data_IF_564140041555
#
_entry.id   IF_564140041555
#
_cell.length_a   1.000
_cell.length_b   1.000
_cell.length_c   1.000
_cell.angle_alpha   90.00
_cell.angle_beta   90.00
_cell.angle_gamma   90.00
#
_symmetry.space_group_name_H-M   'P 1'
#
loop_
_entity.id
_entity.type
_entity.pdbx_description
1 polymer ?
#
# COMPACT_ATOMS: atom_id res chain seq x y z
N UNK A 1 -5.97 -47.74 -14.62
CA UNK A 1 -7.53 -48.18 -14.52
C UNK A 1 -8.39 -47.79 -13.17
N UNK A 2 -9.22 -46.70 -13.51
CA UNK A 2 -10.24 -46.49 -12.60
C UNK A 2 -10.41 -44.82 -12.25
N UNK A 3 -11.58 -44.60 -13.59
CA UNK A 3 -12.64 -43.33 -13.73
C UNK A 3 -13.03 -42.91 -12.98
N UNK A 4 -13.45 -42.13 -11.86
CA UNK A 4 -14.91 -41.10 -11.48
C UNK A 4 -13.99 -39.31 -11.65
N UNK A 5 -15.23 -39.24 -13.01
CA UNK A 5 -16.32 -38.73 -13.07
C UNK A 5 -17.22 -38.23 -11.92
N UNK A 6 -16.94 -36.67 -12.24
CA UNK A 6 -17.83 -35.05 -11.63
C UNK A 6 -19.71 -35.58 -11.88
N UNK A 7 -20.29 -34.94 -11.34
CA UNK A 7 -20.98 -33.85 -11.68
C UNK A 7 -21.79 -32.80 -11.39
N UNK A 8 -21.16 -31.56 -12.20
CA UNK A 8 -21.48 -30.46 -11.48
C UNK A 8 -23.50 -30.40 -11.72
N UNK A 9 -24.01 -29.38 -10.65
CA UNK A 9 -25.34 -28.61 -10.41
C UNK A 9 -25.17 -27.50 -10.42
N UNK A 10 -26.31 -27.36 -11.87
CA UNK A 10 -27.08 -25.97 -12.38
C UNK A 10 -28.00 -25.70 -11.57
N UNK A 11 -28.24 -24.13 -11.11
CA UNK A 11 -29.77 -23.99 -10.47
C UNK A 11 -30.01 -22.97 -11.37
N UNK A 12 -31.16 -22.91 -11.91
CA UNK A 12 -31.47 -21.93 -12.63
C UNK A 12 -33.57 -22.59 -12.71
N UNK A 13 -33.70 -21.24 -11.82
CA UNK A 13 -35.49 -21.06 -11.46
C UNK A 13 -35.61 -19.69 -11.99
N UNK A 14 -36.79 -19.94 -12.71
CA UNK A 14 -37.58 -18.59 -13.10
C UNK A 14 -38.78 -18.69 -12.89
N UNK A 15 -39.37 -18.05 -12.53
CA UNK A 15 -41.18 -18.40 -12.26
C UNK A 15 -41.97 -16.76 -11.70
N UNK A 16 -42.33 -16.14 -12.83
CA UNK A 16 -43.35 -14.78 -12.81
C UNK A 16 -44.78 -15.00 -12.18
N UNK A 17 -44.94 -14.43 -11.46
CA UNK A 17 -46.47 -13.81 -11.20
C UNK A 17 -46.91 -12.55 -11.27
N UNK A 18 -47.56 -12.23 -11.97
CA UNK A 18 -48.50 -11.24 -12.18
C UNK A 18 -49.26 -11.04 -10.99
N UNK A 19 -49.93 -9.79 -10.38
CA UNK A 19 -51.20 -9.63 -10.45
C UNK A 19 -51.34 -7.71 -10.09
N UNK A 20 -52.41 -7.42 -11.31
CA UNK A 20 -53.32 -6.80 -11.32
C UNK A 20 -54.07 -6.34 -10.16
N UNK A 21 -54.89 -5.28 -9.60
CA UNK A 21 -55.16 -3.58 -10.36
C UNK A 21 -56.06 -3.14 -9.57
N UNK A 22 -56.13 -2.12 -9.59
CA UNK A 22 -57.97 -1.02 -9.01
C UNK A 22 -56.96 0.28 -8.51
N UNK A 23 -57.59 1.25 -8.78
CA UNK A 23 -57.34 2.55 -7.88
C UNK A 23 -58.50 3.79 -7.89
N UNK A 24 -58.89 4.92 -6.93
CA UNK A 24 -59.82 5.79 -7.42
C UNK A 24 -58.96 6.73 -7.25
N UNK A 25 -59.38 8.02 -7.58
CA UNK A 25 -58.74 9.16 -7.35
C UNK A 25 -59.53 10.18 -6.00
N UNK A 26 -58.58 11.02 -6.15
CA UNK A 26 -58.88 12.21 -5.48
C UNK A 26 -58.03 13.18 -5.24
N UNK A 27 -58.37 14.40 -6.48
CA UNK A 27 -57.87 15.27 -6.66
C UNK A 27 -58.15 16.35 -5.42
N UNK A 28 -56.34 16.77 -4.61
CA UNK A 28 -56.88 17.89 -4.32
C UNK A 28 -55.11 18.89 -4.04
N UNK A 29 -55.32 20.40 -4.68
CA UNK A 29 -53.55 20.79 -5.47
C UNK A 29 -53.01 20.99 -3.88
N UNK A 30 -51.99 21.72 -3.82
CA UNK A 30 -50.69 21.90 -2.85
C UNK A 30 -50.80 22.74 -1.67
N UNK A 31 -50.72 21.94 -0.61
CA UNK A 31 -50.35 23.12 0.52
C UNK A 31 -48.90 23.07 0.67
N UNK A 32 -48.59 24.36 1.23
CA UNK A 32 -47.42 24.46 1.14
C UNK A 32 -46.75 24.19 2.41
N UNK A 33 -45.34 23.60 2.85
CA UNK A 33 -44.74 23.24 3.73
C UNK A 33 -44.67 24.27 4.97
N UNK A 34 -45.17 24.42 5.85
CA UNK A 34 -45.49 25.25 7.33
C UNK A 34 -43.70 24.67 7.56
N UNK A 35 -43.32 25.50 7.85
CA UNK A 35 -41.96 25.40 9.15
C UNK A 35 -42.51 25.69 10.52
N UNK A 36 -41.76 24.73 11.26
CA UNK A 36 -41.57 24.62 12.51
C UNK A 36 -41.50 22.81 12.97
N UNK A 37 -40.47 22.83 13.69
CA UNK A 37 -39.23 22.96 14.51
C UNK A 37 -38.86 22.21 15.43
N UNK A 38 -37.04 22.11 15.14
CA UNK A 38 -36.28 21.40 16.69
C UNK A 38 -36.03 19.96 16.50
N UNK A 39 -35.54 19.12 15.74
CA UNK A 39 -34.98 18.35 16.20
C UNK A 39 -33.61 18.71 16.13
N UNK A 40 -32.77 19.15 16.95
CA UNK A 40 -31.06 19.62 16.60
C UNK A 40 -30.63 18.05 16.31
N UNK A 41 -30.17 17.50 15.04
CA UNK A 41 -29.61 16.34 14.89
C UNK A 41 -28.43 17.39 15.05
N UNK A 42 -27.54 17.22 16.08
CA UNK A 42 -26.10 17.53 16.49
C UNK A 42 -25.68 16.58 15.42
N UNK A 43 -25.21 17.66 14.62
CA UNK A 43 -24.33 16.87 13.48
C UNK A 43 -23.23 16.32 13.59
N UNK A 44 -23.05 15.18 14.36
CA UNK A 44 -22.42 14.41 14.49
C UNK A 44 -20.75 14.14 13.48
N UNK A 45 -19.78 14.79 13.65
CA UNK A 45 -18.97 15.30 12.82
C UNK A 45 -18.25 13.58 13.13
N UNK A 46 -18.40 13.40 11.00
CA UNK A 46 -17.74 12.05 10.39
C UNK A 46 -16.06 12.05 10.32
N UNK A 47 -15.92 11.57 10.07
CA UNK A 47 -14.40 11.15 9.35
C UNK A 47 -14.63 9.77 8.42
N UNK A 48 -14.57 10.36 6.52
CA UNK A 48 -14.55 9.59 6.01
C UNK A 48 -13.34 9.40 5.14
N UNK A 49 -13.45 8.42 4.21
CA UNK A 49 -12.00 8.88 3.35
C UNK A 49 -12.40 7.43 2.50
N UNK A 50 -10.87 6.96 2.01
CA UNK A 50 -10.92 5.76 1.05
C UNK A 50 -9.53 5.07 1.19
N UNK A 51 -9.19 3.97 1.87
CA UNK A 51 -7.95 3.27 1.52
C UNK A 51 -7.74 3.08 0.73
N UNK A 52 -6.36 3.21 -0.12
CA UNK A 52 -5.88 3.14 -1.25
C UNK A 52 -4.31 2.69 -1.85
N UNK A 53 -4.36 1.66 -2.39
CA UNK A 53 -3.25 0.94 -3.18
C UNK A 53 -3.17 0.05 -4.42
N UNK A 54 -4.41 0.49 -5.07
CA UNK A 54 -5.59 0.01 -5.37
C UNK A 54 -6.96 -0.44 -4.28
N UNK A 55 -8.12 -0.11 -4.86
CA UNK A 55 -9.01 0.34 -3.72
C UNK A 55 -8.60 -1.15 -2.48
N UNK A 56 -8.77 -0.65 -1.36
CA UNK A 56 -8.42 -2.32 -0.79
C UNK A 56 -10.06 -2.36 0.15
N UNK A 57 -10.38 -3.57 -0.46
CA UNK A 57 -11.53 -4.05 0.50
C UNK A 57 -11.53 -4.71 1.70
N UNK A 58 -12.19 -4.70 2.42
CA UNK A 58 -12.05 -5.30 3.71
C UNK A 58 -11.18 -4.87 4.82
N UNK A 59 -10.68 -3.96 4.10
CA UNK A 59 -9.39 -3.44 5.34
C UNK A 59 -9.51 -3.16 6.95
N UNK A 60 -9.35 -3.30 7.99
CA UNK A 60 -9.68 -3.02 9.05
C UNK A 60 -9.09 -1.26 9.46
N UNK A 61 -9.96 -0.37 9.37
CA UNK A 61 -9.48 1.06 9.56
C UNK A 61 -9.82 1.49 11.15
N UNK A 62 -8.85 2.20 11.46
CA UNK A 62 -9.10 2.88 13.16
C UNK A 62 -9.05 3.95 13.51
N UNK A 63 -9.27 4.89 14.17
CA UNK A 63 -8.44 6.17 14.67
C UNK A 63 -7.28 5.70 15.95
N UNK A 64 -6.05 5.91 15.35
CA UNK A 64 -5.27 5.57 16.32
C UNK A 64 -4.94 7.32 17.21
N UNK A 65 -5.75 7.03 18.30
CA UNK A 65 -5.78 7.72 19.66
C UNK A 65 -4.47 7.97 20.45
N UNK A 66 -3.88 6.95 20.45
CA UNK A 66 -2.74 7.04 21.33
C UNK A 66 -1.52 6.94 20.18
N UNK A 67 -1.38 7.13 18.88
CA UNK A 67 -0.14 7.17 18.21
C UNK A 67 0.87 5.97 18.62
N UNK A 68 0.24 4.68 18.86
CA UNK A 68 0.66 3.53 18.65
C UNK A 68 0.84 2.36 17.63
N UNK A 69 0.11 2.91 16.66
CA UNK A 69 -0.58 2.00 15.03
C UNK A 69 -0.55 0.71 15.35
N UNK A 70 -1.64 0.11 16.25
CA UNK A 70 -2.22 -0.79 16.67
C UNK A 70 -3.64 -0.70 17.20
N UNK A 71 -4.13 -1.41 16.60
CA UNK A 71 -5.84 -1.24 17.20
C UNK A 71 -5.94 -1.49 18.64
N UNK A 72 -6.60 -0.55 19.42
CA UNK A 72 -6.31 -0.84 20.57
C UNK A 72 -8.16 -0.81 21.27
N UNK A 73 -8.44 -1.00 22.74
CA UNK A 73 -9.59 -1.29 22.79
C UNK A 73 -10.29 0.36 23.41
N UNK A 74 -11.31 0.76 22.73
CA UNK A 74 -11.81 1.54 22.58
C UNK A 74 -11.75 2.57 21.17
N UNK A 75 -10.39 1.97 20.58
CA UNK A 75 -10.34 2.71 19.26
C UNK A 75 -12.09 2.55 18.11
N UNK A 76 -12.15 3.50 18.19
CA UNK A 76 -13.21 2.91 16.89
C UNK A 76 -13.09 2.42 15.72
N UNK A 77 -13.43 1.05 15.17
CA UNK A 77 -12.74 0.23 14.01
C UNK A 77 -14.25 -0.01 13.21
N UNK A 78 -13.81 0.68 12.16
CA UNK A 78 -15.08 -0.33 10.50
C UNK A 78 -14.24 -0.70 9.52
N UNK A 79 -14.96 -1.67 8.39
CA UNK A 79 -14.29 -2.07 7.69
C UNK A 79 -14.28 -1.13 6.57
N UNK A 80 -13.66 -1.59 5.32
CA UNK A 80 -13.53 -0.74 3.93
C UNK A 80 -14.92 -1.69 3.05
N UNK A 81 -15.59 -0.97 2.28
CA UNK A 81 -16.43 -1.60 1.34
C UNK A 81 -15.50 -1.70 0.14
N UNK A 82 -16.00 -2.51 -1.08
CA UNK A 82 -15.93 -2.80 -2.35
C UNK A 82 -15.07 -1.54 -3.24
N UNK A 83 -15.13 -0.36 -2.95
CA UNK A 83 -14.85 0.67 -3.08
C UNK A 83 -13.57 1.23 -2.02
N UNK A 84 -13.30 0.79 -1.50
CA UNK A 84 -12.30 1.08 0.02
C UNK A 84 -13.00 2.31 0.71
N UNK A 85 -13.99 2.48 0.77
CA UNK A 85 -14.52 3.76 1.41
C UNK A 85 -14.82 2.97 3.05
N UNK A 86 -14.04 4.10 3.73
CA UNK A 86 -14.63 4.11 5.28
C UNK A 86 -15.53 4.93 5.80
N UNK A 87 -16.24 5.09 6.86
CA UNK A 87 -16.74 6.34 7.62
C UNK A 87 -16.85 6.03 9.10
N UNK A 88 -15.81 6.71 9.78
CA UNK A 88 -16.25 6.66 11.45
C UNK A 88 -16.92 7.35 11.69
N UNK A 89 -17.84 7.22 13.05
CA UNK A 89 -19.03 7.99 13.81
C UNK A 89 -18.43 9.15 13.79
N UNK A 90 -17.24 8.88 14.74
CA UNK A 90 -16.64 10.27 15.08
C UNK A 90 -15.93 11.09 13.95
N UNK A 91 -15.20 12.17 14.45
CA UNK A 91 -14.36 12.53 14.04
C UNK A 91 -13.00 12.44 14.56
N UNK A 92 -11.89 11.62 13.68
CA UNK A 92 -10.66 11.74 13.83
C UNK A 92 -9.53 12.41 13.63
N UNK A 93 -9.43 12.92 15.27
CA UNK A 93 -8.07 14.03 15.51
C UNK A 93 -6.95 13.29 15.86
N UNK A 94 -6.23 12.00 15.57
CA UNK A 94 -5.32 10.99 15.58
C UNK A 94 -5.26 10.57 13.86
N UNK A 95 -4.44 10.17 13.57
CA UNK A 95 -3.62 9.25 12.17
C UNK A 95 -4.59 8.46 12.37
N UNK A 96 -5.47 8.29 10.99
CA UNK A 96 -6.08 6.77 10.65
C UNK A 96 -5.13 6.25 10.14
N UNK A 97 -5.50 4.80 10.62
CA UNK A 97 -4.25 3.46 10.66
C UNK A 97 -5.83 2.64 9.34
N UNK A 98 -4.63 1.54 8.63
CA UNK A 98 -5.60 0.94 7.90
C UNK A 98 -5.09 -0.52 7.97
N UNK A 99 -5.33 -1.69 7.84
CA UNK A 99 -4.39 -2.98 8.02
C UNK A 99 -5.33 -3.95 7.18
N UNK A 100 -5.01 -4.96 6.68
CA UNK A 100 -5.23 -6.12 6.38
C UNK A 100 -6.44 -5.81 4.96
N UNK A 101 -7.33 -6.91 4.56
CA UNK A 101 -8.67 -6.62 3.56
C UNK A 101 -7.35 -7.23 2.01
N UNK A 102 -8.14 -7.03 1.07
CA UNK A 102 -7.51 -7.55 -0.35
C UNK A 102 -7.49 -6.16 -1.21
N UNK A 103 -6.33 -6.38 -1.92
CA UNK A 103 -6.68 -5.28 -2.92
C UNK A 103 -7.47 -5.46 -4.12
N UNK A 104 -8.29 -4.66 -4.69
CA UNK A 104 -9.03 -4.80 -5.45
C UNK A 104 -8.41 -4.97 -6.83
N UNK A 105 -7.40 -4.73 -7.07
CA UNK A 105 -6.59 -4.74 -8.42
C UNK A 105 -5.74 -5.92 -8.32
N UNK A 106 -5.33 -6.22 -7.71
CA UNK A 106 -4.27 -7.43 -8.01
C UNK A 106 -5.23 -8.85 -6.75
N UNK A 107 -6.10 -8.70 -6.50
CA UNK A 107 -7.04 -9.70 -5.81
C UNK A 107 -6.09 -10.30 -4.04
N UNK A 108 -4.74 -10.02 -4.06
CA UNK A 108 -3.72 -10.24 -3.02
C UNK A 108 -3.84 -9.53 -1.58
N UNK A 109 -4.04 -10.48 -0.57
CA UNK A 109 -4.20 -10.16 0.56
C UNK A 109 -3.01 -8.88 0.64
N UNK A 110 -3.32 -7.65 1.09
CA UNK A 110 -2.76 -6.41 1.84
C UNK A 110 -2.05 -6.99 2.89
N UNK A 111 -0.58 -6.51 2.61
CA UNK A 111 -0.01 -7.15 4.05
C UNK A 111 1.21 -5.56 4.71
N UNK A 112 0.93 -4.65 4.53
CA UNK A 112 0.91 -3.59 4.77
C UNK A 112 0.25 -2.85 6.06
N UNK A 113 0.92 -1.67 6.29
CA UNK A 113 -0.21 -1.05 7.23
C UNK A 113 -0.01 0.40 6.27
N UNK A 114 -1.40 1.02 6.09
CA UNK A 114 -1.43 2.36 5.56
C UNK A 114 -1.88 3.21 6.55
N UNK A 115 -1.14 4.03 6.60
CA UNK A 115 -1.19 5.17 7.68
C UNK A 115 -2.12 7.10 6.73
N UNK A 116 -2.76 7.99 7.11
CA UNK A 116 -2.57 9.24 6.88
C UNK A 116 -3.09 10.12 8.25
N UNK A 117 -2.56 11.30 8.05
CA UNK A 117 -2.41 12.71 9.12
C UNK A 117 -4.08 12.70 9.25
N UNK A 118 -4.57 13.06 10.52
CA UNK A 118 -5.62 14.07 10.70
C UNK A 118 -6.41 14.48 9.90
N UNK A 119 -7.82 14.84 9.17
CA UNK A 119 -8.28 15.18 8.01
C UNK A 119 -7.82 14.88 6.52
N UNK A 120 -6.67 13.73 6.57
CA UNK A 120 -6.87 13.46 4.99
C UNK A 120 -7.95 12.47 4.92
N UNK A 121 -8.75 12.74 3.42
CA UNK A 121 -9.56 11.75 3.00
C UNK A 121 -9.13 10.44 2.07
N UNK A 122 -8.31 10.58 2.19
CA UNK A 122 -7.22 9.15 1.17
C UNK A 122 -6.10 8.71 2.50
N UNK A 123 -6.17 7.32 1.92
CA UNK A 123 -5.13 6.25 2.99
C UNK A 123 -4.13 5.48 2.23
N UNK A 124 -3.54 6.03 1.67
CA UNK A 124 -2.45 5.81 0.77
C UNK A 124 -1.07 5.42 1.04
N UNK A 125 0.21 4.83 0.49
CA UNK A 125 1.36 4.50 0.98
C UNK A 125 1.96 6.26 0.65
N UNK A 126 1.59 7.19 0.35
CA UNK A 126 2.18 8.23 0.10
C UNK A 126 1.77 9.32 1.75
N UNK A 127 0.28 8.77 2.12
CA UNK A 127 -0.30 9.79 2.96
C UNK A 127 0.65 9.14 4.73
N UNK A 128 1.07 7.60 4.18
CA UNK A 128 1.83 7.11 5.14
C UNK A 128 3.23 7.41 5.77
N UNK A 129 4.23 8.41 4.43
CA UNK A 129 4.79 8.82 4.93
C UNK A 129 4.94 9.75 5.57
N UNK A 130 3.90 10.92 5.58
CA UNK A 130 3.75 11.92 6.45
C UNK A 130 3.36 11.62 8.05
N UNK A 131 3.03 10.82 8.23
CA UNK A 131 2.85 10.14 9.51
C UNK A 131 3.97 10.18 9.98
N UNK A 132 4.25 10.49 11.61
CA UNK A 132 5.24 10.37 12.17
C UNK A 132 6.46 10.69 11.71
N UNK A 133 6.42 11.86 10.85
CA UNK A 133 7.37 12.87 10.22
C UNK A 133 7.20 14.14 10.09
N UNK A 134 8.06 14.73 9.87
CA UNK A 134 7.97 16.32 9.36
C UNK A 134 7.98 16.61 8.10
N UNK A 135 7.83 15.41 7.31
CA UNK A 135 7.76 15.84 5.69
C UNK A 135 6.61 16.86 5.62
N UNK A 136 7.03 17.74 4.67
CA UNK A 136 5.88 18.65 4.11
C UNK A 136 5.46 17.85 2.99
N UNK A 137 3.94 17.92 2.93
CA UNK A 137 3.45 17.34 1.37
C UNK A 137 3.54 18.31 0.17
N UNK A 138 4.06 19.31 -0.02
CA UNK A 138 4.61 19.76 -1.00
C UNK A 138 5.84 18.99 -1.76
N UNK A 139 7.10 19.05 -0.60
CA UNK A 139 8.14 18.14 -0.54
C UNK A 139 8.19 16.80 -0.77
N UNK A 140 7.07 16.19 -0.50
CA UNK A 140 6.76 14.66 -0.74
C UNK A 140 6.31 14.61 -2.05
N UNK A 141 5.26 15.44 -2.53
CA UNK A 141 5.00 15.81 -3.81
C UNK A 141 6.04 15.78 -4.97
N UNK A 142 7.13 16.58 -4.51
CA UNK A 142 7.90 17.33 -5.53
C UNK A 142 9.08 15.67 -5.43
N UNK A 143 9.20 14.80 -4.85
CA UNK A 143 10.10 14.18 -4.16
C UNK A 143 9.43 13.15 -5.12
N UNK A 144 8.31 12.57 -5.68
CA UNK A 144 7.80 11.67 -6.10
C UNK A 144 7.52 12.35 -7.70
N UNK A 145 7.52 13.39 -8.11
CA UNK A 145 7.83 13.69 -9.35
C UNK A 145 6.62 14.47 -9.81
N UNK A 146 5.65 14.73 -8.86
CA UNK A 146 4.11 14.99 -8.79
C UNK A 146 3.84 16.72 -9.32
N UNK A 147 2.64 17.06 -10.36
CA UNK A 147 2.58 18.22 -10.75
C UNK A 147 2.87 18.98 -9.37
N UNK A 148 2.98 20.16 -9.19
CA UNK A 148 2.52 21.80 -8.18
C UNK A 148 1.48 21.27 -7.98
N UNK A 149 1.43 21.76 -6.25
CA UNK A 149 -0.13 21.71 -6.18
C UNK A 149 -1.22 20.41 -5.80
N UNK A 150 -0.34 18.95 -6.33
CA UNK A 150 -0.98 17.62 -6.09
C UNK A 150 -1.10 17.49 -4.72
N UNK A 151 -2.13 17.96 -4.38
CA UNK A 151 -2.69 17.16 -2.54
C UNK A 151 -2.86 15.44 -2.70
N UNK A 152 -1.83 14.95 -1.78
CA UNK A 152 -1.26 13.44 -2.05
C UNK A 152 -2.80 13.16 -0.63
N UNK A 153 -3.34 14.39 -0.05
CA UNK A 153 -4.26 14.22 1.28
C UNK A 153 -5.46 13.97 1.11
N UNK A 154 -5.35 14.66 -0.22
CA UNK A 154 -7.16 14.33 -0.42
C UNK A 154 -7.72 14.16 -1.94
N UNK A 155 -6.84 13.92 -2.84
CA UNK A 155 -7.16 13.11 -4.29
C UNK A 155 -6.67 11.92 -4.24
N UNK A 156 -7.83 11.27 -4.17
CA UNK A 156 -7.90 9.79 -4.76
C UNK A 156 -7.39 9.19 -6.02
N UNK A 157 -6.18 8.53 -5.97
CA UNK A 157 -5.19 7.95 -6.90
C UNK A 157 -6.07 7.35 -7.69
N UNK A 158 -6.59 6.31 -6.83
CA UNK A 158 -7.31 5.22 -8.15
C UNK A 158 -8.42 5.74 -8.31
N UNK A 159 -8.71 7.26 -8.26
CA UNK A 159 -10.38 7.74 -8.84
C UNK A 159 -10.70 7.43 -10.31
N UNK A 160 -11.53 6.90 -10.86
CA UNK A 160 -11.89 6.38 -12.39
C UNK A 160 -12.72 7.87 -12.83
N UNK A 161 -12.58 8.58 -13.79
CA UNK A 161 -13.02 9.77 -14.28
C UNK A 161 -14.23 9.69 -15.52
N UNK A 162 -14.88 10.40 -15.95
CA UNK A 162 -16.62 10.10 -16.88
C UNK A 162 -15.65 9.32 -17.52
N UNK A 163 -14.85 9.27 -18.46
CA UNK A 163 -14.43 8.08 -19.39
C UNK A 163 -14.16 6.80 -19.11
N UNK A 164 -14.24 6.53 -17.69
CA UNK A 164 -13.87 5.55 -17.68
C UNK A 164 -12.12 5.13 -17.46
N UNK A 165 -11.33 6.29 -17.86
CA UNK A 165 -9.91 6.34 -17.61
C UNK A 165 -9.15 6.95 -15.99
N UNK A 166 -8.38 6.55 -15.70
CA UNK A 166 -8.27 7.29 -14.58
C UNK A 166 -7.64 8.23 -14.06
N UNK A 167 -8.56 9.08 -13.49
CA UNK A 167 -8.44 10.86 -13.35
C UNK A 167 -6.65 11.03 -12.91
N UNK A 168 -5.88 10.28 -11.97
CA UNK A 168 -4.99 10.50 -11.20
C UNK A 168 -3.82 9.60 -11.22
N UNK A 169 -3.74 9.02 -12.65
CA UNK A 169 -2.91 7.89 -12.98
C UNK A 169 -1.49 8.06 -12.59
N UNK A 170 -0.80 9.43 -12.82
CA UNK A 170 0.55 9.59 -12.03
C UNK A 170 0.78 9.54 -10.34
N UNK A 171 -0.06 10.06 -9.78
CA UNK A 171 -0.31 9.87 -8.54
C UNK A 171 -0.83 8.31 -8.40
N UNK A 172 -1.74 7.52 -8.69
CA UNK A 172 -1.37 6.06 -8.08
C UNK A 172 -0.07 5.38 -8.62
N UNK A 173 0.34 5.79 -9.44
CA UNK A 173 1.98 5.24 -10.40
C UNK A 173 2.82 5.28 -9.21
N UNK A 174 3.05 6.49 -8.51
CA UNK A 174 3.70 7.23 -7.58
C UNK A 174 3.84 6.12 -6.11
N UNK A 175 2.14 6.35 -6.08
CA UNK A 175 1.68 5.56 -4.29
C UNK A 175 2.11 3.91 -4.50
N UNK A 176 1.76 3.13 -5.85
CA UNK A 176 2.11 2.08 -5.93
C UNK A 176 3.92 1.40 -6.14
N UNK A 177 4.51 2.65 -6.94
CA UNK A 177 6.07 2.74 -6.78
C UNK A 177 6.45 2.65 -4.78
N UNK A 178 6.13 3.58 -3.83
CA UNK A 178 6.69 3.67 -2.71
C UNK A 178 5.97 2.64 -1.90
N UNK A 179 5.15 2.22 -2.32
CA UNK A 179 4.46 0.62 -1.68
C UNK A 179 5.03 -0.29 -1.88
N UNK A 180 6.05 -0.20 -3.40
CA UNK A 180 6.63 -1.64 -3.51
C UNK A 180 7.89 -1.60 -2.61
N UNK A 181 8.83 -0.19 -3.17
CA UNK A 181 9.85 0.21 -2.19
C UNK A 181 9.70 -0.11 -0.62
N UNK A 182 8.53 0.10 -0.19
CA UNK A 182 8.22 0.18 1.18
C UNK A 182 8.52 -1.36 1.58
N UNK A 183 7.21 -1.75 1.19
CA UNK A 183 7.24 -3.47 0.64
C UNK A 183 8.08 -4.33 0.86
N UNK A 184 9.15 -4.64 -0.24
CA UNK A 184 10.13 -5.14 -0.66
C UNK A 184 11.02 -4.92 0.57
N UNK A 185 11.27 -3.38 1.06
CA UNK A 185 12.44 -3.75 2.08
C UNK A 185 12.14 -4.02 3.42
N UNK A 186 10.88 -3.80 3.52
CA UNK A 186 10.18 -5.01 4.89
C UNK A 186 10.54 -5.65 4.79
N UNK A 187 10.28 -6.85 3.31
CA UNK A 187 9.93 -8.22 3.26
C UNK A 187 11.44 -8.91 3.45
N UNK A 188 12.30 -8.05 2.82
CA UNK A 188 13.96 -7.81 2.75
C UNK A 188 14.30 -7.91 4.26
N UNK A 189 13.88 -7.06 5.16
CA UNK A 189 14.38 -7.16 6.63
C UNK A 189 13.45 -8.50 7.49
N UNK A 190 12.19 -8.93 7.08
CA UNK A 190 11.67 -10.00 7.31
C UNK A 190 12.38 -11.35 6.92
N UNK A 191 12.66 -11.32 6.01
CA UNK A 191 13.37 -12.65 5.58
C UNK A 191 14.80 -12.76 6.38
N UNK A 192 15.36 -11.96 6.93
CA UNK A 192 16.26 -12.42 7.74
C UNK A 192 15.67 -13.05 9.18
N UNK A 193 14.03 -13.34 9.58
CA UNK A 193 13.87 -14.08 10.34
C UNK A 193 13.16 -15.07 10.19
N UNK A 194 13.48 -16.27 10.54
CA UNK A 194 13.31 -17.74 10.09
C UNK A 194 11.73 -18.03 10.32
N UNK A 195 11.16 -17.30 11.41
CA UNK A 195 9.73 -17.24 11.46
C UNK A 195 8.92 -16.11 11.95
N UNK A 196 8.38 -15.55 11.28
CA UNK A 196 7.55 -14.24 11.54
C UNK A 196 6.24 -14.16 11.34
N UNK A 197 5.79 -13.60 12.56
CA UNK A 197 4.31 -13.57 12.70
C UNK A 197 3.78 -12.22 12.35
N UNK A 198 2.76 -12.13 11.61
CA UNK A 198 1.90 -10.68 11.30
C UNK A 198 2.02 -9.69 11.94
N UNK A 199 2.26 -9.30 13.29
CA UNK A 199 2.73 -8.10 14.15
C UNK A 199 3.91 -7.80 14.20
N UNK A 200 5.11 -8.96 13.60
CA UNK A 200 6.91 -7.99 13.19
C UNK A 200 6.41 -7.72 11.91
N UNK A 201 5.89 -8.55 11.04
CA UNK A 201 6.15 -7.62 9.51
C UNK A 201 5.49 -6.43 9.33
N UNK A 202 4.14 -6.34 10.05
CA UNK A 202 3.46 -5.05 10.04
C UNK A 202 4.23 -4.14 11.05
N UNK A 203 5.13 -4.25 12.45
CA UNK A 203 5.87 -3.60 12.57
C UNK A 203 7.13 -2.63 11.91
N UNK A 204 7.98 -4.23 11.45
CA UNK A 204 8.71 -3.82 10.04
C UNK A 204 8.14 -2.74 9.42
N UNK A 205 7.41 -2.89 8.40
CA UNK A 205 6.38 -2.18 7.62
C UNK A 205 6.17 -0.43 7.90
N UNK A 206 5.67 -0.62 8.82
CA UNK A 206 5.68 0.73 10.15
C UNK A 206 7.15 1.78 9.80
N UNK A 207 8.45 0.84 10.57
CA UNK A 207 9.40 1.71 10.59
C UNK A 207 9.81 2.12 9.35
N UNK A 208 9.67 0.85 8.21
CA UNK A 208 10.04 1.10 7.12
C UNK A 208 9.54 2.74 6.11
N UNK A 209 8.45 2.61 6.61
CA UNK A 209 7.48 3.79 5.79
C UNK A 209 8.06 4.87 6.29
N UNK A 210 8.14 4.54 8.14
CA UNK A 210 8.85 6.32 8.44
C UNK A 210 9.77 6.40 8.09
N UNK A 211 10.63 5.97 7.68
CA UNK A 211 12.12 5.64 7.73
C UNK A 211 12.45 6.37 6.21
N UNK A 212 11.39 5.82 5.09
CA UNK A 212 10.88 6.36 3.64
C UNK A 212 10.59 8.24 3.60
N UNK A 213 9.81 8.41 4.75
CA UNK A 213 9.38 9.53 4.92
C UNK A 213 10.65 10.59 5.32
N UNK A 214 11.24 10.01 6.27
CA UNK A 214 12.28 10.32 7.22
C UNK A 214 13.77 10.93 6.05
N UNK A 215 13.64 10.10 5.15
CA UNK A 215 14.63 9.69 3.85
C UNK A 215 14.64 11.11 3.41
N UNK A 216 13.65 11.22 2.60
CA UNK A 216 12.57 12.39 1.67
C UNK A 216 12.60 13.61 2.26
N UNK A 217 12.75 13.37 3.60
CA UNK A 217 12.52 14.69 4.62
C UNK A 217 13.88 15.32 4.67
N UNK A 218 15.31 14.36 4.53
CA UNK A 218 15.95 15.31 4.91
C UNK A 218 17.20 16.12 4.06
N UNK A 219 16.53 16.44 2.74
CA UNK A 219 16.52 17.36 1.85
C UNK A 219 15.31 17.61 0.68
N UNK A 220 15.13 19.03 0.67
CA UNK A 220 14.13 19.23 -0.05
C UNK A 220 14.48 18.92 -1.45
N UNK A 221 15.25 18.45 -2.10
CA UNK A 221 15.93 18.03 -2.86
C UNK A 221 15.36 16.48 -3.26
N UNK A 222 15.54 16.11 -2.36
CA UNK A 222 15.37 14.05 -2.40
C UNK A 222 14.20 14.47 -3.61
N UNK A 223 15.04 13.26 -4.00
CA UNK A 223 13.98 12.65 -5.35
C UNK A 223 13.70 10.91 -5.27
N UNK A 224 13.04 10.56 -4.87
CA UNK A 224 12.33 8.78 -5.28
C UNK A 224 11.97 9.07 -6.52
N UNK A 225 11.05 9.58 -7.10
CA UNK A 225 10.93 8.94 -8.46
C UNK A 225 10.84 10.94 -9.05
N UNK A 226 11.47 10.52 -10.29
CA UNK A 226 11.29 12.07 -11.10
C UNK A 226 10.13 12.58 -11.69
N UNK A 227 9.73 13.59 -12.75
CA UNK A 227 8.87 14.33 -12.75
C UNK A 227 8.49 13.27 -14.34
N UNK A 228 9.65 12.60 -14.94
CA UNK A 228 9.70 11.44 -16.12
C UNK A 228 9.23 9.66 -15.52
N UNK A 229 8.62 10.04 -14.09
CA UNK A 229 8.64 8.83 -13.76
C UNK A 229 10.09 7.73 -13.83
N UNK A 230 11.30 8.26 -13.45
CA UNK A 230 12.31 7.60 -13.14
C UNK A 230 12.61 7.04 -11.59
N UNK A 231 12.79 5.79 -11.21
CA UNK A 231 13.06 6.07 -9.77
C UNK A 231 14.87 6.11 -9.59
N UNK A 232 14.68 7.11 -8.61
CA UNK A 232 16.59 7.59 -8.26
C UNK A 232 16.30 6.07 -7.40
N UNK A 233 17.73 5.55 -7.75
CA UNK A 233 17.96 4.17 -6.85
C UNK A 233 18.98 4.46 -5.94
N UNK A 234 19.85 5.63 -6.07
CA UNK A 234 20.60 6.23 -4.70
C UNK A 234 19.71 6.21 -3.33
N UNK A 235 18.49 6.87 -4.09
CA UNK A 235 16.79 7.31 -2.48
C UNK A 235 16.76 5.98 -2.29
N UNK A 236 16.64 5.12 -3.32
CA UNK A 236 15.96 3.28 -3.00
C UNK A 236 17.51 2.75 -1.91
N UNK A 237 18.50 2.86 -2.04
CA UNK A 237 19.42 2.83 -1.61
C UNK A 237 20.03 3.25 -0.10
N UNK A 238 19.29 4.63 0.24
CA UNK A 238 19.38 5.43 1.31
C UNK A 238 18.53 4.82 2.17
N UNK A 239 17.04 4.40 1.67
CA UNK A 239 15.96 4.10 2.27
C UNK A 239 16.23 2.64 3.02
N UNK A 240 16.69 1.77 2.39
CA UNK A 240 16.79 0.56 2.43
C UNK A 240 17.80 0.44 3.93
N UNK A 241 19.17 1.48 3.60
CA UNK A 241 20.14 1.16 4.60
C UNK A 241 19.46 1.97 5.58
N UNK A 242 19.04 2.77 5.59
CA UNK A 242 18.07 3.88 6.99
C UNK A 242 16.88 3.13 7.52
N UNK A 243 16.66 2.46 6.95
CA UNK A 243 15.08 1.31 7.25
C UNK A 243 15.83 0.22 8.32
N UNK A 244 16.88 -0.54 7.82
CA UNK A 244 18.05 -1.47 8.39
C UNK A 244 18.14 -0.98 9.75
N UNK A 245 18.91 0.29 9.75
CA UNK A 245 19.07 1.26 10.51
C UNK A 245 17.85 1.27 12.08
N UNK A 246 17.03 2.00 11.23
CA UNK A 246 15.71 2.02 12.28
C UNK A 246 15.47 1.25 12.77
N UNK A 247 15.36 -0.25 11.87
CA UNK A 247 14.71 -1.54 12.89
C UNK A 247 15.41 -1.98 13.59
N UNK A 248 17.36 -1.98 13.61
CA UNK A 248 17.66 -2.65 14.73
C UNK A 248 17.65 -1.32 15.97
N UNK A 249 18.06 -0.27 15.68
CA UNK A 249 17.71 0.85 16.93
C UNK A 249 16.66 0.79 17.37
N UNK A 250 15.59 0.52 16.79
CA UNK A 250 13.94 0.74 17.38
C UNK A 250 13.65 0.61 18.41
N UNK A 251 12.30 1.22 19.25
CA UNK A 251 12.33 1.00 20.85
C UNK A 251 11.36 0.00 21.13
N UNK A 252 10.21 -0.56 19.65
CA UNK A 252 9.78 -1.81 19.68
C UNK A 252 9.25 -3.20 20.19
N UNK A 253 9.17 -3.46 21.21
CA UNK A 253 9.80 -5.18 21.66
C UNK A 253 9.07 -6.17 20.85
N UNK A 254 8.19 -5.75 19.62
CA UNK A 254 8.12 -7.18 18.72
C UNK A 254 8.97 -6.94 17.79
N UNK A 255 10.07 -5.96 17.27
CA UNK A 255 11.06 -6.00 16.79
C UNK A 255 12.63 -6.87 17.05
N UNK A 256 12.28 -6.89 18.55
CA UNK A 256 13.33 -7.53 19.20
C UNK A 256 14.20 -8.91 18.30
N UNK A 257 13.38 -9.68 17.93
CA UNK A 257 14.14 -10.66 16.59
C UNK A 257 14.53 -9.85 15.60
N UNK A 258 14.21 -9.11 14.89
CA UNK A 258 14.61 -8.58 13.59
C UNK A 258 15.99 -7.58 14.49
N UNK A 259 16.11 -7.12 15.33
CA UNK A 259 17.33 -6.19 15.46
C UNK A 259 18.24 -7.27 15.85
N UNK A 260 18.05 -8.75 16.39
CA UNK A 260 19.36 -9.34 16.65
C UNK A 260 20.04 -10.13 15.44
N UNK A 261 18.87 -10.34 14.69
CA UNK A 261 19.84 -10.83 13.27
C UNK A 261 20.36 -9.86 12.37
N UNK A 262 19.54 -8.68 12.51
CA UNK A 262 20.48 -7.13 11.77
C UNK A 262 21.65 -7.07 12.21
N UNK A 263 22.12 -6.73 13.76
CA UNK A 263 23.36 -6.98 14.70
C UNK A 263 24.25 -8.31 14.32
N UNK A 264 23.89 -9.39 13.00
CA UNK A 264 24.87 -10.49 12.27
C UNK A 264 25.00 -10.25 11.35
N UNK A 265 24.27 -9.07 10.25
CA UNK A 265 24.58 -8.71 9.04
C UNK A 265 25.18 -7.43 8.62
N UNK A 266 26.03 -7.02 7.68
CA UNK A 266 26.03 -5.42 6.76
C UNK A 266 24.95 -5.20 6.03
N UNK A 267 24.28 -3.91 6.78
CA UNK A 267 23.12 -3.14 6.21
C UNK A 267 23.43 -2.57 5.28
N UNK A 268 25.17 -2.32 4.85
CA UNK A 268 25.34 -2.24 3.36
C UNK A 268 25.22 -3.12 2.43
N UNK A 269 25.82 -4.16 3.11
CA UNK A 269 25.80 -5.16 2.35
C UNK A 269 24.29 -5.48 1.57
N UNK A 270 23.05 -6.19 2.88
CA UNK A 270 21.67 -6.30 2.89
C UNK A 270 21.37 -5.25 1.16
N UNK A 271 21.56 -3.88 1.68
CA UNK A 271 20.93 -2.79 0.60
C UNK A 271 21.85 -3.02 -0.79
N UNK A 272 23.13 -2.87 -0.75
CA UNK A 272 23.53 -3.59 -1.69
C UNK A 272 22.96 -4.68 -3.20
N UNK A 273 22.57 -5.75 -2.19
CA UNK A 273 21.88 -6.84 -2.61
C UNK A 273 20.32 -6.36 -3.13
N UNK A 274 19.81 -5.90 -2.53
CA UNK A 274 18.41 -5.91 -2.72
C UNK A 274 18.13 -4.61 -3.10
N UNK A 275 18.53 -3.18 -3.81
CA UNK A 275 18.37 -2.40 -3.88
C UNK A 275 17.87 -1.85 -5.09
N UNK A 276 19.20 -2.93 -6.25
CA UNK A 276 18.91 -2.73 -7.45
C UNK A 276 17.96 -3.46 -8.30
N UNK A 277 16.98 -4.24 -7.50
CA UNK A 277 15.87 -5.01 -7.52
C UNK A 277 14.80 -4.60 -7.56
N UNK A 278 14.89 -4.10 -6.17
CA UNK A 278 13.85 -2.92 -5.46
C UNK A 278 13.52 -1.59 -6.29
N UNK A 279 14.39 -1.41 -7.22
CA UNK A 279 14.66 0.26 -7.54
C UNK A 279 13.65 0.01 -8.90
N UNK A 280 13.78 -1.35 -9.77
CA UNK A 280 13.27 -1.76 -11.12
C UNK A 280 12.00 -2.29 -11.00
N UNK A 281 11.32 -2.77 -9.71
CA UNK A 281 10.07 -3.12 -9.54
C UNK A 281 9.24 -1.52 -9.30
N UNK A 282 9.87 -0.46 -8.34
CA UNK A 282 9.33 0.45 -8.16
C UNK A 282 9.48 1.35 -9.54
N UNK A 283 10.60 1.06 -10.54
CA UNK A 283 10.48 1.67 -11.96
C UNK A 283 9.49 1.67 -12.50
N UNK A 284 9.44 -0.29 -12.83
CA UNK A 284 8.21 -0.66 -13.60
C UNK A 284 6.64 -0.02 -13.34
N UNK A 285 6.11 -0.26 -12.04
CA UNK A 285 5.00 0.78 -11.50
C UNK A 285 5.49 2.24 -11.96
N UNK A 286 6.05 2.82 -11.35
CA UNK A 286 6.57 4.17 -12.00
C UNK A 286 6.34 4.58 -12.70
N UNK A 287 6.20 4.02 -14.38
CA UNK A 287 6.01 3.96 -15.52
C UNK A 287 4.94 3.22 -16.24
N UNK A 288 4.16 2.62 -15.21
CA UNK A 288 3.34 1.58 -16.12
C UNK A 288 2.28 1.91 -16.57
N UNK A 289 1.42 2.47 -17.53
CA UNK A 289 0.38 1.99 -17.54
C UNK A 289 -0.67 1.50 -17.32
N UNK A 290 -1.68 1.11 -16.00
CA UNK A 290 -2.01 0.86 -15.75
C UNK A 290 -2.20 -0.76 -15.74
N UNK A 291 -1.67 -1.71 -15.14
CA UNK A 291 -1.85 -2.82 -15.14
C UNK A 291 -1.53 -3.63 -13.77
N UNK A 292 -3.18 -4.15 -13.11
CA UNK A 292 -3.26 -4.97 -12.20
C UNK A 292 -2.73 -6.15 -12.19
N UNK A 293 -2.08 -6.86 -13.29
CA UNK A 293 -1.21 -7.98 -13.48
C UNK A 293 0.56 -7.80 -13.28
N UNK A 294 0.76 -6.69 -13.33
CA UNK A 294 2.15 -5.68 -13.15
C UNK A 294 2.29 -6.00 -11.73
N UNK A 295 1.02 -4.79 -11.07
CA UNK A 295 1.24 -4.83 -9.22
C UNK A 295 0.97 -6.17 -9.13
N UNK A 296 -0.15 -7.24 -9.51
CA UNK A 296 0.30 -8.53 -8.96
C UNK A 296 1.84 -9.37 -8.64
N UNK A 297 2.45 -8.95 -9.92
CA UNK A 297 3.41 -10.12 -10.45
C UNK A 297 4.50 -9.19 -9.28
N UNK A 298 4.58 -8.03 -9.09
CA UNK A 298 5.33 -7.25 -8.32
C UNK A 298 5.02 -7.80 -6.68
N UNK A 299 4.06 -7.17 -6.09
CA UNK A 299 3.40 -7.79 -4.79
C UNK A 299 3.60 -9.07 -4.61
N UNK A 300 3.17 -10.01 -5.76
CA UNK A 300 3.65 -11.57 -5.28
C UNK A 300 4.71 -12.19 -5.17
N UNK A 301 5.93 -11.47 -5.87
CA UNK A 301 6.96 -12.04 -6.28
C UNK A 301 7.88 -12.02 -4.59
N UNK A 302 8.57 -12.70 -4.66
CA UNK A 302 9.36 -13.16 -3.26
C UNK A 302 10.88 -13.32 -3.86
N UNK A 303 11.26 -13.30 -4.79
CA UNK A 303 12.88 -13.04 -4.88
C UNK A 303 13.93 -11.93 -4.58
N UNK A 304 13.34 -11.28 -4.24
CA UNK A 304 14.25 -10.24 -2.98
C UNK A 304 14.38 -10.87 -1.63
N UNK A 305 12.80 -11.53 -1.18
CA UNK A 305 13.21 -12.54 0.16
C UNK A 305 14.08 -13.34 0.10
N UNK A 306 13.85 -14.15 -1.25
CA UNK A 306 14.23 -15.54 -1.22
C UNK A 306 16.24 -14.85 -1.51
N UNK A 307 16.54 -14.09 -1.87
CA UNK A 307 17.90 -14.19 -2.09
C UNK A 307 18.45 -13.22 -0.66
N UNK A 308 17.45 -12.50 -0.23
CA UNK A 308 18.17 -12.25 1.03
C UNK A 308 18.84 -13.78 2.18
N UNK A 309 17.81 -14.96 1.95
CA UNK A 309 17.99 -16.12 2.24
C UNK A 309 18.94 -17.05 1.98
N UNK A 310 19.02 -16.47 0.35
CA UNK A 310 19.96 -17.41 -0.10
C UNK A 310 21.69 -17.52 0.23
N UNK A 311 21.46 -16.11 0.12
CA UNK A 311 23.21 -15.14 0.09
C UNK A 311 23.31 -14.45 1.88
N UNK A 312 22.24 -15.32 2.40
CA UNK A 312 22.71 -14.98 3.99
C UNK A 312 24.08 -15.00 4.70
N UNK A 313 25.07 -15.77 4.02
CA UNK A 313 26.88 -16.05 4.35
C UNK A 313 27.14 -14.70 3.57
N UNK A 314 26.90 -14.13 2.60
CA UNK A 314 27.41 -12.79 1.73
C UNK A 314 27.91 -11.81 2.75
N UNK A 315 25.88 -11.64 3.56
CA UNK A 315 25.42 -10.54 4.18
C UNK A 315 26.19 -10.37 5.58
N UNK A 316 27.17 -11.29 5.68
CA UNK A 316 27.85 -11.66 7.25
C UNK A 316 28.41 -10.17 7.25
N UNK A 317 28.33 -9.31 8.48
CA UNK A 317 29.01 -8.32 8.74
C UNK A 317 30.72 -8.25 8.63
N UNK A 318 31.51 -9.21 8.52
CA UNK A 318 33.00 -9.86 8.64
C UNK A 318 32.89 -10.47 7.29
N UNK A 319 31.99 -10.15 6.10
CA UNK A 319 32.23 -10.55 5.05
C UNK A 319 33.16 -9.52 3.76
N UNK A 320 34.19 -10.09 3.46
CA UNK A 320 34.89 -9.12 2.70
C UNK A 320 34.69 -9.47 0.98
N UNK A 321 33.17 -9.70 0.48
CA UNK A 321 32.78 -10.22 -0.49
C UNK A 321 32.19 -9.12 -1.89
N UNK A 322 32.74 -8.34 -1.67
CA UNK A 322 32.36 -7.30 -2.82
C UNK A 322 31.98 -7.50 -3.99
N UNK A 323 33.06 -8.09 -4.63
CA UNK A 323 33.15 -9.21 -6.05
C UNK A 323 31.50 -10.08 -6.02
N UNK A 324 31.16 -10.90 -5.08
CA UNK A 324 30.20 -12.07 -4.76
C UNK A 324 29.17 -11.58 -4.89
N UNK A 325 28.56 -10.53 -4.12
CA UNK A 325 27.84 -9.61 -3.32
C UNK A 325 27.14 -8.49 -4.70
N UNK A 326 27.87 -8.29 -5.35
CA UNK A 326 27.63 -7.40 -6.76
C UNK A 326 27.13 -8.23 -7.78
N UNK A 327 27.67 -9.67 -7.76
CA UNK A 327 27.36 -10.81 -8.57
C UNK A 327 26.02 -11.32 -8.01
N UNK A 328 25.51 -11.18 -7.25
CA UNK A 328 24.71 -12.15 -6.77
C UNK A 328 23.53 -11.13 -6.60
N UNK A 329 23.80 -9.72 -6.81
CA UNK A 329 22.50 -8.49 -6.88
C UNK A 329 22.55 -8.21 -8.36
N UNK A 330 23.06 -8.58 -9.12
CA UNK A 330 23.24 -8.45 -10.82
C UNK A 330 22.47 -9.62 -11.42
N UNK A 331 22.18 -11.09 -10.78
CA UNK A 331 21.46 -11.95 -10.71
C UNK A 331 20.03 -12.22 -10.28
N UNK A 332 20.16 -11.13 -9.15
CA UNK A 332 18.89 -11.28 -8.39
C UNK A 332 17.71 -10.06 -9.30
N UNK A 333 19.07 -9.10 -9.87
CA UNK A 333 18.07 -8.21 -10.72
C UNK A 333 17.68 -8.44 -11.96
N UNK A 334 18.37 -9.48 -12.39
CA UNK A 334 18.46 -10.12 -14.14
C UNK A 334 16.90 -11.17 -13.52
N UNK A 335 16.57 -12.05 -12.82
CA UNK A 335 15.30 -12.58 -12.53
C UNK A 335 14.35 -11.74 -12.24
N UNK A 336 14.25 -10.48 -11.53
CA UNK A 336 13.31 -9.67 -11.36
C UNK A 336 12.59 -8.61 -12.66
N UNK A 337 13.92 -8.55 -13.35
CA UNK A 337 13.53 -8.33 -14.94
C UNK A 337 12.81 -8.88 -15.76
N UNK A 338 13.40 -10.43 -15.73
CA UNK A 338 12.37 -11.48 -16.41
C UNK A 338 10.88 -11.50 -16.00
N UNK A 339 10.87 -11.63 -14.44
CA UNK A 339 9.59 -11.61 -14.16
C UNK A 339 8.84 -10.44 -14.21
N UNK A 340 9.08 -9.12 -14.66
CA UNK A 340 8.47 -7.73 -14.76
C UNK A 340 8.11 -7.78 -16.61
N UNK A 341 8.93 -8.54 -17.00
CA UNK A 341 8.90 -8.72 -18.50
C UNK A 341 8.04 -9.66 -19.24
N UNK A 342 7.45 -10.67 -18.08
CA UNK A 342 6.67 -12.01 -18.29
C UNK A 342 5.13 -11.51 -17.52
N UNK A 343 5.21 -10.95 -16.93
CA UNK A 343 3.90 -9.83 -16.58
C UNK A 343 3.28 -9.24 -17.33
N UNK A 344 4.34 -7.88 -18.07
CA UNK A 344 4.16 -7.01 -18.86
C UNK A 344 3.44 -8.05 -20.36
N UNK A 345 3.82 -9.03 -20.82
CA UNK A 345 3.84 -9.84 -21.85
C UNK A 345 2.24 -10.51 -21.79
N UNK A 346 1.86 -10.81 -20.79
CA UNK A 346 0.87 -11.35 -19.97
C UNK A 346 -0.17 -10.61 -20.38
N UNK A 347 -0.06 -8.68 -20.05
CA UNK A 347 -1.17 -7.84 -20.20
C UNK A 347 -1.35 -7.40 -21.74
N UNK A 348 -0.16 -7.70 -22.57
CA UNK A 348 -0.16 -7.41 -23.82
C UNK A 348 -1.24 -8.64 -24.47
N UNK A 349 -1.18 -9.84 -24.16
CA UNK A 349 -1.77 -10.78 -24.39
C UNK A 349 -3.50 -11.01 -24.36
N UNK A 350 -3.96 -9.99 -23.01
CA UNK A 350 -5.00 -10.63 -22.55
C UNK A 350 -5.65 -8.79 -23.38
N UNK A 351 -5.30 -8.39 -23.75
CA UNK A 351 -5.76 -6.65 -24.32
C UNK A 351 -5.74 -7.28 -25.73
N UNK A 352 -5.55 -8.38 -26.57
CA UNK A 352 -5.96 -8.86 -28.00
C UNK A 352 -7.38 -9.88 -27.86
#
# INVERSE_FOLDING_TARGET
MLKHKNPAVAFAAMLLVASCGGGNDSTSAPMAPAASGGNGATATSTTSGKVVDGYIVGATVFCDTDNNGVRDTGEETVLTDAQGSFTLTATCASPIVASGGTDAATGLPFRGVLKAPPGSSVVTAGTTLLVNTSLAREQLAAALGLPAGTDITALDPAAIGSGGALANSALLQRTLAIQQVVQQIADAIAALLPNNTPAQTQAIYTETATTTGKVLQASSSSTLVSSSGTVDAATVNAIAQQALANVEASADARLAAAKAALGTVSKSNLAALVTPAIAAQAQSLASSVDSDALTRATQSGTAVADAVRQEAALLQSTAANDAELSAAAASLRQLVDAAIAEAKAAVALAVR
#
